data_IF_524599056559
#
_entry.id   IF_524599056559
#
_cell.length_a   1.000
_cell.length_b   1.000
_cell.length_c   1.000
_cell.angle_alpha   90.00
_cell.angle_beta   90.00
_cell.angle_gamma   90.00
#
_symmetry.space_group_name_H-M   'P 1'
#
loop_
_entity.id
_entity.type
_entity.pdbx_description
1 polymer ?
#
# COMPACT_ATOMS: atom_id res chain seq x y z
N UNK A 1 24.12 -10.95 -1.50
CA UNK A 1 22.70 -10.31 -1.05
C UNK A 1 22.62 -9.50 0.23
N UNK A 2 21.84 -8.81 0.51
CA UNK A 2 22.24 -7.21 1.35
C UNK A 2 21.41 -8.35 2.70
N UNK A 3 21.81 -8.04 3.76
CA UNK A 3 21.19 -8.56 4.81
C UNK A 3 20.21 -7.41 5.36
N UNK A 4 18.51 -7.37 5.75
CA UNK A 4 17.69 -6.59 5.71
C UNK A 4 18.05 -5.73 7.15
N UNK A 5 18.25 -4.61 6.74
CA UNK A 5 18.34 -3.31 7.96
C UNK A 5 17.47 -2.87 8.05
N UNK A 6 17.40 -1.62 9.04
CA UNK A 6 16.18 -0.03 8.70
C UNK A 6 16.50 0.86 7.43
N UNK A 7 17.28 0.74 6.44
CA UNK A 7 17.64 1.52 5.31
C UNK A 7 16.86 0.56 4.25
N UNK A 8 17.03 -1.27 4.41
CA UNK A 8 16.49 -1.85 3.51
C UNK A 8 14.89 -1.74 3.49
N UNK A 9 14.52 -2.21 4.43
CA UNK A 9 13.13 -1.52 4.78
C UNK A 9 12.18 -0.23 4.57
N UNK A 10 13.18 1.02 5.10
CA UNK A 10 12.84 2.03 4.66
C UNK A 10 12.77 1.93 3.06
N UNK A 11 13.93 1.81 2.36
CA UNK A 11 13.61 1.55 0.49
C UNK A 11 12.10 0.79 -0.08
N UNK A 12 11.98 -0.27 0.76
CA UNK A 12 11.20 -1.39 0.05
C UNK A 12 9.59 -0.38 0.73
N UNK A 13 9.50 0.07 1.76
CA UNK A 13 7.83 1.20 2.28
C UNK A 13 8.02 2.11 1.14
N UNK A 14 9.38 2.86 0.73
CA UNK A 14 9.30 3.96 0.26
C UNK A 14 8.85 3.80 -0.94
N UNK A 15 9.54 2.89 -2.16
CA UNK A 15 9.24 1.84 -3.32
C UNK A 15 7.41 1.98 -3.35
N UNK A 16 7.07 1.10 -2.36
CA UNK A 16 5.26 0.82 -2.31
C UNK A 16 4.65 1.93 -1.90
N UNK A 17 4.55 2.82 -1.45
CA UNK A 17 4.16 3.99 -1.45
C UNK A 17 4.04 5.13 -2.66
N UNK A 18 5.19 4.85 -3.28
CA UNK A 18 5.29 5.73 -4.43
C UNK A 18 4.62 5.24 -5.43
N UNK A 19 4.00 3.54 -5.37
CA UNK A 19 3.60 2.35 -6.93
C UNK A 19 2.03 2.64 -6.06
N UNK A 20 1.59 2.48 -5.01
CA UNK A 20 0.47 2.24 -4.44
C UNK A 20 -0.28 3.36 -3.93
N UNK A 21 0.47 4.40 -3.14
CA UNK A 21 -0.03 5.34 -2.68
C UNK A 21 0.54 7.12 -2.58
N UNK A 22 0.49 7.07 -4.29
CA UNK A 22 1.87 8.19 -4.51
C UNK A 22 1.76 9.66 -3.72
N UNK A 23 0.50 9.93 -3.40
CA UNK A 23 0.85 11.03 -2.36
C UNK A 23 1.61 10.83 -0.94
N UNK A 24 1.60 9.36 -0.57
CA UNK A 24 2.10 8.82 0.75
C UNK A 24 3.89 9.23 0.44
N UNK A 25 3.90 9.25 -0.48
CA UNK A 25 5.63 8.56 -0.68
C UNK A 25 6.42 9.62 -0.06
N UNK A 26 5.47 10.84 0.24
CA UNK A 26 6.67 12.42 1.19
C UNK A 26 6.24 11.99 2.44
N UNK A 27 5.61 11.47 2.88
CA UNK A 27 5.71 11.41 4.57
C UNK A 27 6.45 10.16 5.55
N UNK A 28 7.18 11.88 5.60
CA UNK A 28 8.84 11.13 5.96
C UNK A 28 8.92 10.65 7.84
N UNK A 29 8.20 10.85 8.11
CA UNK A 29 8.08 10.77 9.74
C UNK A 29 7.57 9.22 10.13
N UNK A 30 6.53 9.20 9.09
CA UNK A 30 5.76 7.44 8.92
C UNK A 30 6.65 6.69 8.72
N UNK A 31 7.69 6.83 7.83
CA UNK A 31 8.10 6.23 6.40
C UNK A 31 9.21 5.56 7.32
N UNK A 32 10.33 6.70 8.50
CA UNK A 32 11.34 6.33 8.87
C UNK A 32 10.59 5.57 10.68
N UNK A 33 9.48 5.63 11.03
CA UNK A 33 9.19 4.86 12.38
C UNK A 33 8.65 3.53 11.84
N UNK A 34 7.89 3.51 10.41
CA UNK A 34 7.27 2.30 10.07
C UNK A 34 8.86 1.04 10.01
N UNK A 35 9.68 1.78 9.41
CA UNK A 35 11.15 0.82 9.44
C UNK A 35 12.16 0.68 10.11
N UNK A 36 11.74 1.44 10.97
CA UNK A 36 12.28 1.15 12.21
C UNK A 36 11.80 0.05 13.08
N UNK A 37 10.34 0.16 13.61
CA UNK A 37 9.84 -0.73 13.96
C UNK A 37 9.75 -2.61 13.22
N UNK A 38 9.40 -2.12 11.47
CA UNK A 38 9.69 -3.53 11.13
C UNK A 38 11.16 -3.98 11.23
N UNK A 39 12.34 -3.12 11.19
CA UNK A 39 13.87 -3.65 11.36
C UNK A 39 13.96 -4.10 12.38
N UNK A 40 12.86 -3.99 13.68
CA UNK A 40 13.13 -4.09 15.61
C UNK A 40 12.78 -5.55 15.17
N UNK A 41 11.12 -5.64 14.65
CA UNK A 41 10.37 -7.36 14.41
C UNK A 41 11.46 -8.11 13.50
N UNK A 42 12.22 -8.00 12.76
CA UNK A 42 12.78 -8.73 11.89
C UNK A 42 13.92 -8.79 13.09
N UNK A 43 14.51 -8.51 13.60
CA UNK A 43 16.06 -9.18 14.59
C UNK A 43 15.62 -9.71 15.88
N UNK A 44 13.89 -9.41 16.08
CA UNK A 44 13.67 -10.25 17.08
C UNK A 44 13.21 -11.33 16.63
N UNK A 45 12.55 -12.06 15.78
CA UNK A 45 12.10 -13.04 14.56
C UNK A 45 13.39 -13.88 14.87
N UNK A 46 14.52 -13.02 13.92
CA UNK A 46 15.81 -14.14 14.10
C UNK A 46 16.15 -14.64 15.77
N UNK A 47 16.15 -13.49 16.72
CA UNK A 47 16.83 -13.62 17.66
C UNK A 47 15.98 -15.26 18.15
N UNK A 48 14.63 -15.08 17.67
CA UNK A 48 14.13 -16.26 18.49
C UNK A 48 13.86 -17.39 17.75
N UNK A 49 14.90 -17.54 16.42
CA UNK A 49 15.12 -18.62 15.71
C UNK A 49 14.38 -18.87 14.40
N UNK A 50 13.67 -17.96 14.13
CA UNK A 50 12.70 -18.07 12.71
C UNK A 50 13.95 -17.57 11.71
N UNK A 51 13.18 -18.54 10.85
CA UNK A 51 13.81 -18.43 9.16
C UNK A 51 14.07 -16.39 9.11
N UNK A 52 15.32 -16.43 8.12
CA UNK A 52 15.05 -14.94 7.15
C UNK A 52 13.88 -14.83 6.70
N UNK A 53 13.84 -15.66 5.92
CA UNK A 53 12.13 -15.40 5.01
C UNK A 53 11.08 -15.52 5.98
N UNK A 54 10.80 -16.12 7.00
CA UNK A 54 10.23 -15.77 7.84
C UNK A 54 9.66 -14.75 8.48
N UNK A 55 11.10 -14.18 9.32
CA UNK A 55 11.33 -12.78 9.66
C UNK A 55 10.71 -11.57 8.92
N UNK A 56 11.28 -11.82 7.78
CA UNK A 56 10.81 -10.92 6.67
C UNK A 56 9.37 -10.75 6.54
N UNK A 57 8.42 -11.83 6.37
CA UNK A 57 6.95 -11.73 6.59
C UNK A 57 6.84 -11.39 7.80
N UNK A 58 6.87 -11.39 8.98
CA UNK A 58 6.72 -10.54 10.50
C UNK A 58 6.91 -9.18 10.14
N UNK A 59 8.20 -8.53 9.43
CA UNK A 59 8.41 -7.21 9.77
C UNK A 59 7.62 -6.86 8.59
N UNK A 60 7.12 -7.57 7.30
CA UNK A 60 6.40 -6.81 6.39
C UNK A 60 4.58 -6.66 7.02
N UNK A 61 4.32 -7.31 7.92
CA UNK A 61 3.26 -7.09 8.77
C UNK A 61 3.36 -5.88 9.69
N UNK A 62 4.52 -5.43 9.74
CA UNK A 62 4.03 -3.97 10.59
C UNK A 62 4.33 -3.04 9.78
N UNK A 63 5.44 -3.03 8.38
CA UNK A 63 5.60 -1.97 7.73
C UNK A 63 4.55 -2.09 6.91
N UNK A 64 3.65 -2.83 5.95
CA UNK A 64 2.86 -2.14 5.79
C UNK A 64 1.29 -2.56 6.19
N UNK A 65 1.52 -2.42 8.16
CA UNK A 65 0.28 -2.52 7.79
C UNK A 65 -0.74 -1.09 7.37
N UNK A 66 -1.79 -1.33 7.30
CA UNK A 66 -3.17 0.01 7.08
C UNK A 66 -2.97 0.29 5.50
N UNK A 67 -1.94 -0.12 4.74
CA UNK A 67 -1.67 0.19 3.67
C UNK A 67 -1.71 -1.08 1.95
N UNK A 68 -2.21 -2.28 2.83
CA UNK A 68 -2.63 -3.05 1.17
C UNK A 68 -3.53 -2.66 0.29
N UNK A 69 -4.89 -2.08 1.30
CA UNK A 69 -5.63 -1.25 -0.14
C UNK A 69 -5.23 -0.09 0.13
N UNK A 70 -5.54 0.10 -1.84
CA UNK A 70 -5.15 1.19 -2.12
C UNK A 70 -6.21 1.87 -3.19
N UNK A 71 -6.86 2.93 -2.92
CA UNK A 71 -7.69 3.81 -3.56
C UNK A 71 -6.97 4.21 -4.86
N UNK A 72 -6.49 4.48 -4.86
CA UNK A 72 -5.13 4.99 -6.32
C UNK A 72 -5.38 3.64 -7.28
N UNK A 73 -5.27 2.38 -6.92
CA UNK A 73 -5.49 1.23 -7.40
C UNK A 73 -6.57 0.94 -7.90
N UNK A 74 -7.57 1.08 -7.02
CA UNK A 74 -8.95 0.55 -7.27
C UNK A 74 -9.60 1.80 -7.99
N UNK A 75 -9.33 2.96 -8.50
CA UNK A 75 -9.63 4.07 -9.22
C UNK A 75 -8.60 3.63 -10.63
N UNK A 76 -7.63 3.44 -10.58
CA UNK A 76 -6.62 2.91 -11.64
C UNK A 76 -7.22 1.20 -12.65
N UNK A 77 -7.56 0.56 -11.99
CA UNK A 77 -8.09 -0.39 -12.05
C UNK A 77 -9.53 -0.41 -13.08
N UNK A 78 -10.29 0.71 -12.62
CA UNK A 78 -11.48 0.73 -12.69
C UNK A 78 -11.53 1.53 -14.20
N UNK A 79 -10.67 2.59 -14.28
CA UNK A 79 -10.24 3.36 -15.68
C UNK A 79 -9.28 2.13 -16.93
N UNK A 80 -8.92 1.56 -16.48
CA UNK A 80 -8.11 0.19 -17.17
C UNK A 80 -8.98 -0.99 -17.62
N UNK A 81 -10.46 -1.23 -16.89
CA UNK A 81 -11.41 -1.96 -17.23
C UNK A 81 -12.24 -1.53 -18.22
N UNK A 82 -12.85 -0.31 -17.95
CA UNK A 82 -14.37 0.41 -18.40
C UNK A 82 -13.64 1.62 -19.47
N UNK A 83 -12.63 1.88 -19.24
CA UNK A 83 -11.84 3.21 -20.12
C UNK A 83 -11.06 2.68 -20.63
N UNK A 84 -10.68 1.21 -21.60
CA UNK A 84 -9.60 1.26 -22.28
C UNK A 84 -9.16 2.33 -23.16
N UNK A 85 -9.67 2.57 -23.52
CA UNK A 85 -9.36 3.89 -24.65
C UNK A 85 -8.60 5.08 -24.03
N UNK A 86 -8.22 5.18 -22.59
CA UNK A 86 -7.53 6.01 -22.30
C UNK A 86 -6.12 5.95 -21.89
N UNK A 87 -5.18 6.68 -22.52
CA UNK A 87 -3.17 5.82 -22.58
C UNK A 87 -3.23 5.42 -21.19
N UNK A 88 -2.28 4.71 -20.81
CA UNK A 88 -1.71 4.59 -19.56
C UNK A 88 -1.85 5.72 -18.68
N UNK A 89 -1.13 6.37 -19.57
CA UNK A 89 -0.15 7.87 -19.21
C UNK A 89 -1.16 8.64 -18.76
N UNK A 90 -2.09 8.86 -18.96
CA UNK A 90 -3.44 9.90 -18.61
C UNK A 90 -4.21 9.37 -18.07
N UNK A 91 -4.44 7.88 -17.23
CA UNK A 91 -4.89 7.38 -16.47
C UNK A 91 -4.21 7.57 -15.24
N UNK A 92 -2.96 7.29 -14.54
CA UNK A 92 -2.05 7.69 -13.87
C UNK A 92 -2.86 8.55 -13.50
N UNK A 93 -2.77 10.04 -13.99
CA UNK A 93 -2.73 11.43 -13.69
C UNK A 93 -4.82 11.62 -12.92
N UNK A 94 -5.29 11.06 -14.03
CA UNK A 94 -7.07 10.90 -13.56
C UNK A 94 -7.02 10.59 -12.59
N UNK A 95 -6.59 9.06 -12.44
CA UNK A 95 -6.68 8.49 -11.33
C UNK A 95 -6.50 9.09 -9.61
N UNK A 96 -5.09 9.60 -9.67
CA UNK A 96 -4.69 10.50 -8.89
C UNK A 96 -5.73 11.77 -8.54
N UNK A 97 -6.63 12.07 -9.53
CA UNK A 97 -8.13 13.45 -9.38
C UNK A 97 -9.00 13.07 -8.72
N UNK A 98 -9.39 11.53 -9.32
CA UNK A 98 -10.00 11.06 -8.67
C UNK A 98 -10.17 10.41 -7.24
N UNK A 99 -9.16 10.07 -7.09
CA UNK A 99 -9.02 9.84 -5.43
C UNK A 99 -9.56 10.76 -4.61
N UNK A 100 -9.28 11.97 -4.96
CA UNK A 100 -9.56 13.35 -4.37
C UNK A 100 -11.03 14.02 -4.31
N UNK A 101 -11.05 13.67 -5.66
CA UNK A 101 -12.75 14.10 -5.95
C UNK A 101 -13.91 12.65 -5.40
N UNK A 102 -13.20 11.45 -5.37
CA UNK A 102 -14.27 10.66 -4.71
C UNK A 102 -13.95 10.33 -3.46
N UNK A 103 -13.35 10.96 -3.00
CA UNK A 103 -13.32 10.76 -1.07
C UNK A 103 -14.27 10.91 -0.32
N UNK A 104 -15.80 11.37 -0.79
CA UNK A 104 -16.62 10.99 0.21
C UNK A 104 -17.56 9.58 0.13
N UNK A 105 -16.76 8.96 -0.75
CA UNK A 105 -17.54 7.63 -1.24
C UNK A 105 -16.81 6.77 -0.53
N UNK A 106 -15.13 6.90 -0.49
CA UNK A 106 -14.21 6.03 0.46
C UNK A 106 -14.74 5.92 1.49
N UNK A 107 -15.11 7.71 2.08
CA UNK A 107 -15.47 6.95 3.55
C UNK A 107 -16.37 6.69 3.99
N UNK A 108 -17.20 5.89 3.49
CA UNK A 108 -18.50 5.34 3.45
C UNK A 108 -17.99 3.98 4.10
N UNK A 109 -16.88 3.12 3.60
CA UNK A 109 -16.59 1.71 3.56
C UNK A 109 -15.20 2.24 4.71
N UNK A 110 -15.54 0.75 5.41
CA UNK A 110 -13.85 0.28 6.00
C UNK A 110 -13.16 0.01 5.12
N UNK A 111 -12.01 0.19 4.98
CA UNK A 111 -11.46 0.28 4.03
C UNK A 111 -9.62 -0.10 5.11
N UNK A 112 -10.26 -1.59 5.32
CA UNK A 112 -8.89 -2.33 6.23
C UNK A 112 -8.36 -3.22 4.86
N UNK A 113 -6.63 -3.66 5.50
CA UNK A 113 -6.10 -4.16 4.36
C UNK A 113 -6.67 -5.78 3.53
N UNK A 114 -7.36 -6.37 3.77
CA UNK A 114 -8.31 -7.26 3.29
C UNK A 114 -9.72 -6.23 2.15
N UNK A 115 -9.79 -5.18 2.77
CA UNK A 115 -11.18 -4.84 1.93
C UNK A 115 -11.38 -5.35 0.50
N UNK A 116 -10.81 -5.19 -0.41
CA UNK A 116 -9.97 -6.10 -1.93
C UNK A 116 -10.91 -7.55 -1.74
N UNK A 117 -10.78 -8.02 -1.04
CA UNK A 117 -11.22 -9.59 -0.92
C UNK A 117 -12.92 -9.57 -0.29
N UNK A 118 -13.28 -8.57 0.05
CA UNK A 118 -14.82 -8.42 0.75
C UNK A 118 -15.65 -8.31 -0.29
N UNK A 119 -17.09 -8.69 -0.11
CA UNK A 119 -17.54 -8.44 -0.55
C UNK A 119 -18.17 -6.80 -1.19
N UNK A 120 -17.99 -5.96 -0.34
CA UNK A 120 -18.10 -4.64 -0.25
C UNK A 120 -17.50 -4.21 -1.22
N UNK A 121 -16.53 -4.25 -1.52
CA UNK A 121 -15.24 -4.06 -2.51
C UNK A 121 -16.25 -3.67 -3.89
N UNK A 122 -16.40 -4.89 -4.19
CA UNK A 122 -17.56 -4.95 -5.15
C UNK A 122 -18.71 -3.77 -5.73
N UNK A 123 -19.62 -3.26 -4.22
CA UNK A 123 -20.06 -2.25 -3.98
C UNK A 123 -19.72 -0.64 -4.37
N UNK A 124 -18.33 -0.51 -3.81
CA UNK A 124 -17.40 0.36 -4.27
C UNK A 124 -17.09 0.65 -5.09
N UNK A 125 -16.74 -0.42 -6.31
CA UNK A 125 -16.03 0.12 -7.54
C UNK A 125 -17.63 0.41 -8.31
N UNK A 126 -18.98 -0.16 -7.84
CA UNK A 126 -20.03 0.52 -8.50
C UNK A 126 -20.18 2.05 -8.72
N UNK A 127 -19.33 2.54 -7.33
CA UNK A 127 -19.83 3.88 -6.80
C UNK A 127 -19.28 4.81 -7.44
N UNK A 128 -17.95 4.09 -7.56
CA UNK A 128 -16.82 5.06 -8.18
C UNK A 128 -17.33 5.11 -10.05
#
# INVERSE_FOLDING_TARGET
>A
METPDEKWFRERLRHFLEVRHPPRQFHQAMIERRSRLAFESYTQSVELGATADSAVRAADKVLFRGLLFSKYDTVHLILATDFPIIPENQRQEIALRLVRICAPIFRTYDLKDDFSERPEFRRLKEEL
#
